data_IF_062414001620
#
_entry.id   IF_062414001620
#
_cell.length_a   1.000
_cell.length_b   1.000
_cell.length_c   1.000
_cell.angle_alpha   90.00
_cell.angle_beta   90.00
_cell.angle_gamma   90.00
#
_symmetry.space_group_name_H-M   'P 1'
#
loop_
_entity.id
_entity.type
_entity.pdbx_description
1 polymer ?
#
# COMPACT_ATOMS: atom_id res chain seq x y z
N UNK A 1 -5.79 15.49 -56.29
CA UNK A 1 -4.46 14.87 -56.10
C UNK A 1 -3.90 15.22 -54.72
N UNK A 2 -3.60 14.80 -53.42
CA UNK A 2 -2.63 14.81 -52.76
C UNK A 2 -3.42 13.83 -51.23
N UNK A 3 -3.48 12.61 -51.28
CA UNK A 3 -4.05 12.16 -50.36
C UNK A 3 -3.09 10.78 -50.13
N UNK A 4 -2.22 10.41 -51.49
CA UNK A 4 -1.37 9.22 -51.49
C UNK A 4 -0.04 9.45 -50.85
N UNK A 5 0.57 10.86 -49.92
CA UNK A 5 1.74 10.83 -49.73
C UNK A 5 2.14 10.43 -48.22
N UNK A 6 0.76 10.46 -46.92
CA UNK A 6 0.84 9.94 -45.29
C UNK A 6 0.92 8.82 -45.37
N UNK A 7 0.75 7.87 -46.17
CA UNK A 7 1.13 6.06 -45.91
C UNK A 7 2.07 5.58 -46.36
N UNK A 8 3.03 6.38 -46.87
CA UNK A 8 4.05 5.94 -47.17
C UNK A 8 5.66 5.79 -46.07
N UNK A 9 5.23 6.57 -44.80
CA UNK A 9 6.10 6.53 -43.71
C UNK A 9 5.84 5.92 -42.39
N UNK A 10 5.21 4.80 -42.23
CA UNK A 10 4.87 4.00 -41.17
C UNK A 10 4.86 2.76 -41.52
N UNK A 11 6.47 2.26 -42.00
CA UNK A 11 6.49 0.64 -41.86
C UNK A 11 7.40 0.23 -40.92
N UNK A 12 6.94 0.90 -39.44
CA UNK A 12 6.96 0.05 -38.74
C UNK A 12 6.91 -1.10 -38.50
N UNK A 13 7.70 -2.35 -38.49
CA UNK A 13 7.08 -3.79 -38.09
C UNK A 13 6.64 -3.80 -36.76
N UNK A 14 5.18 -4.09 -36.73
CA UNK A 14 4.57 -4.54 -35.63
C UNK A 14 3.54 -5.44 -35.96
N UNK A 15 3.37 -6.77 -35.95
CA UNK A 15 3.07 -8.16 -36.11
C UNK A 15 1.49 -7.88 -35.99
N UNK A 16 1.06 -7.36 -35.21
CA UNK A 16 -0.23 -7.35 -34.88
C UNK A 16 -1.16 -5.89 -34.81
N UNK A 17 -3.03 -6.23 -35.67
CA UNK A 17 -3.07 -5.39 -36.45
C UNK A 17 -4.01 -4.75 -34.87
N UNK A 18 -4.29 -5.68 -33.81
CA UNK A 18 -4.86 -4.91 -32.34
C UNK A 18 -4.25 -3.92 -32.08
N UNK A 19 -3.05 -4.09 -31.90
CA UNK A 19 -2.08 -2.97 -31.61
C UNK A 19 -1.81 -1.93 -32.33
N UNK A 20 -1.85 -1.62 -33.48
CA UNK A 20 -2.27 -0.63 -34.36
C UNK A 20 -3.32 -0.05 -34.18
N UNK A 21 -4.56 -0.68 -34.52
CA UNK A 21 -5.70 0.09 -33.70
C UNK A 21 -5.95 0.79 -32.71
N UNK A 22 -5.09 -0.40 -31.65
CA UNK A 22 -5.05 0.66 -30.13
C UNK A 22 -4.62 2.03 -30.23
N UNK A 23 -3.01 2.08 -30.85
CA UNK A 23 -2.49 3.20 -30.99
C UNK A 23 -3.19 4.05 -31.65
N UNK A 24 -3.58 3.76 -32.94
CA UNK A 24 -4.69 5.03 -34.17
C UNK A 24 -5.82 5.48 -33.11
N UNK A 25 -6.47 4.93 -31.72
CA UNK A 25 -7.62 5.21 -30.94
C UNK A 25 -7.18 6.05 -30.35
N UNK A 26 -5.98 5.90 -29.63
CA UNK A 26 -4.90 6.63 -28.59
C UNK A 26 -4.69 8.22 -29.19
N UNK A 27 -4.38 8.12 -30.31
CA UNK A 27 -4.00 9.35 -31.47
C UNK A 27 -5.16 10.18 -31.67
N UNK A 28 -6.01 9.58 -31.76
CA UNK A 28 -7.56 10.06 -31.88
C UNK A 28 -8.10 10.87 -30.82
N UNK A 29 -7.91 10.30 -29.97
CA UNK A 29 -8.00 11.51 -28.32
C UNK A 29 -9.79 10.66 -28.12
N UNK A 30 -10.01 8.97 -29.04
CA UNK A 30 -11.34 8.75 -29.12
C UNK A 30 -11.37 7.03 -27.66
N UNK A 31 -9.93 6.86 -27.42
CA UNK A 31 -9.57 5.93 -26.27
C UNK A 31 -8.85 6.16 -25.05
N UNK A 32 -9.94 6.49 -23.88
CA UNK A 32 -9.27 6.11 -22.58
C UNK A 32 -7.96 5.46 -21.73
N UNK A 33 -7.59 5.26 -21.41
CA UNK A 33 -6.59 3.91 -21.19
C UNK A 33 -7.04 3.93 -20.05
N UNK A 34 -7.73 2.56 -19.83
CA UNK A 34 -8.26 2.21 -18.76
C UNK A 34 -6.90 2.09 -17.52
N UNK A 35 -5.57 1.73 -17.67
CA UNK A 35 -4.62 1.46 -17.25
C UNK A 35 -4.29 3.32 -16.12
N UNK A 36 -4.45 4.27 -16.92
CA UNK A 36 -4.48 5.43 -16.07
C UNK A 36 -5.29 5.38 -15.26
N UNK A 37 -6.64 5.09 -15.44
CA UNK A 37 -7.83 5.46 -14.56
C UNK A 37 -7.38 4.29 -13.31
N UNK A 38 -6.88 3.23 -13.32
CA UNK A 38 -6.18 2.39 -12.85
C UNK A 38 -5.59 2.55 -11.71
N UNK A 39 -4.53 3.27 -12.01
CA UNK A 39 -3.37 3.82 -11.47
C UNK A 39 -3.96 5.21 -10.70
N UNK A 40 -4.52 6.21 -11.30
CA UNK A 40 -4.92 7.12 -10.42
C UNK A 40 -6.05 6.40 -9.19
N UNK A 41 -6.97 5.54 -9.23
CA UNK A 41 -7.51 4.67 -7.99
C UNK A 41 -6.84 4.39 -7.29
N UNK A 42 -5.92 3.28 -7.67
CA UNK A 42 -4.55 3.06 -6.69
C UNK A 42 -4.10 4.18 -5.74
N UNK A 43 -3.44 5.64 -6.52
CA UNK A 43 -3.00 6.59 -5.84
C UNK A 43 -4.12 6.93 -4.67
N UNK A 44 -5.28 7.33 -5.46
CA UNK A 44 -6.29 7.71 -3.59
C UNK A 44 -6.76 6.97 -2.78
N UNK A 45 -6.37 5.44 -3.34
CA UNK A 45 -6.50 4.51 -2.52
C UNK A 45 -5.21 4.48 -1.56
N UNK A 46 -3.68 4.30 -1.60
CA UNK A 46 -2.47 4.86 -0.73
C UNK A 46 -2.77 6.06 -0.39
N UNK A 47 -3.22 7.00 -0.77
CA UNK A 47 -3.48 8.59 0.02
C UNK A 47 -4.01 8.29 0.82
N UNK A 48 -5.45 7.39 1.08
CA UNK A 48 -6.36 7.82 2.30
C UNK A 48 -5.89 6.84 3.06
N UNK A 49 -5.42 5.26 2.32
CA UNK A 49 -4.60 4.41 3.48
C UNK A 49 -3.88 5.32 4.35
N UNK A 50 -2.66 5.76 3.98
CA UNK A 50 -1.64 6.73 4.91
C UNK A 50 -2.53 7.62 5.53
N UNK A 51 -3.00 8.25 5.23
CA UNK A 51 -3.96 8.77 6.17
C UNK A 51 -4.53 7.90 7.23
N UNK A 52 -5.03 7.49 7.06
CA UNK A 52 -6.26 6.33 8.06
C UNK A 52 -4.95 5.50 9.02
N UNK A 53 -3.97 5.00 8.17
CA UNK A 53 -3.13 4.06 9.25
C UNK A 53 -2.08 5.58 10.10
N UNK A 54 -1.94 6.59 9.93
CA UNK A 54 -1.56 7.89 10.68
C UNK A 54 -3.14 7.78 12.38
N UNK A 55 -4.17 7.80 11.73
CA UNK A 55 -5.08 8.19 12.51
C UNK A 55 -5.10 7.01 13.69
N UNK A 56 -5.30 5.50 12.98
CA UNK A 56 -4.74 4.77 13.82
C UNK A 56 -3.79 4.17 14.63
N UNK A 57 -2.80 4.73 14.46
CA UNK A 57 -1.66 5.19 15.12
C UNK A 57 -1.62 6.08 16.73
N UNK A 58 -2.54 6.93 16.25
CA UNK A 58 -2.78 7.72 17.56
C UNK A 58 -3.68 7.31 18.13
N UNK A 59 -5.05 6.08 17.85
CA UNK A 59 -5.56 5.43 19.05
C UNK A 59 -4.84 4.42 19.57
N UNK A 60 -4.34 3.96 18.63
CA UNK A 60 -2.90 2.68 19.47
C UNK A 60 -2.21 3.22 20.85
N UNK A 61 -1.71 4.55 20.20
CA UNK A 61 -1.00 5.19 21.41
C UNK A 61 -2.02 5.40 22.46
N UNK A 62 -3.05 5.96 22.26
CA UNK A 62 -3.72 6.44 23.17
C UNK A 62 -4.39 4.94 24.39
N UNK A 63 -4.76 3.71 23.66
CA UNK A 63 -4.74 2.36 24.03
C UNK A 63 -3.52 1.79 24.60
N UNK A 64 -2.25 2.70 24.87
CA UNK A 64 -1.43 1.84 25.37
C UNK A 64 -0.47 0.84 24.35
N UNK A 65 -0.90 1.05 23.42
CA UNK A 65 -0.09 0.21 22.29
C UNK A 65 0.42 0.13 21.51
N UNK A 66 1.86 0.93 21.89
CA UNK A 66 3.07 1.93 21.49
C UNK A 66 3.77 1.23 20.12
N UNK A 67 4.01 0.08 20.37
CA UNK A 67 4.11 -1.21 19.18
C UNK A 67 3.86 -1.22 18.05
N UNK A 68 2.33 -1.27 18.34
CA UNK A 68 1.13 -1.18 17.45
C UNK A 68 1.09 0.04 16.56
N UNK A 69 1.40 0.98 17.22
CA UNK A 69 0.97 2.37 16.83
C UNK A 69 2.42 2.69 15.79
N UNK A 70 3.52 2.16 16.11
CA UNK A 70 4.71 2.33 15.54
C UNK A 70 4.55 1.98 13.95
N UNK A 71 4.27 0.20 14.39
CA UNK A 71 3.61 -0.48 13.10
C UNK A 71 3.01 0.28 12.25
N UNK A 72 1.92 0.89 12.53
CA UNK A 72 0.79 1.61 11.60
C UNK A 72 1.20 3.02 10.83
N UNK A 73 2.38 3.98 11.64
CA UNK A 73 3.16 4.99 11.13
C UNK A 73 4.18 4.28 10.22
N UNK A 74 4.99 3.45 10.47
CA UNK A 74 5.98 2.42 9.41
C UNK A 74 5.27 1.99 8.19
N UNK A 75 3.40 1.72 8.03
CA UNK A 75 2.98 0.90 7.13
C UNK A 75 2.56 2.57 6.73
N UNK A 76 1.96 3.23 7.25
CA UNK A 76 1.67 5.19 6.74
C UNK A 76 2.31 5.37 5.51
N UNK A 77 4.15 5.17 6.14
CA UNK A 77 4.93 6.01 5.40
C UNK A 77 5.59 4.61 4.10
N UNK A 78 5.17 3.82 3.80
CA UNK A 78 5.39 2.42 3.30
C UNK A 78 3.97 3.15 1.94
N UNK A 79 2.97 3.50 2.43
CA UNK A 79 1.38 3.45 1.52
C UNK A 79 2.10 5.55 0.93
N UNK A 80 2.77 5.97 1.67
CA UNK A 80 2.95 7.44 0.96
C UNK A 80 4.38 6.97 0.11
N UNK A 81 5.17 5.85 -0.04
CA UNK A 81 6.10 5.52 -1.04
C UNK A 81 4.99 4.79 -2.10
N UNK A 82 4.25 4.08 -1.76
CA UNK A 82 3.66 3.83 -2.94
C UNK A 82 2.45 4.80 -3.75
N UNK A 83 1.78 5.73 -3.26
CA UNK A 83 1.25 6.47 -3.60
C UNK A 83 2.35 7.36 -4.45
N UNK A 84 3.95 7.82 -4.15
CA UNK A 84 4.55 8.74 -5.03
C UNK A 84 4.91 8.07 -6.02
N UNK A 85 5.26 6.87 -5.98
CA UNK A 85 5.76 5.81 -7.25
C UNK A 85 4.34 6.06 -8.42
N UNK A 86 3.13 5.32 -7.99
CA UNK A 86 1.73 5.63 -8.63
C UNK A 86 1.65 6.89 -9.20
N UNK A 87 2.38 7.74 -8.55
CA UNK A 87 2.13 9.26 -9.36
C UNK A 87 3.09 9.79 -10.32
N UNK A 88 4.03 8.68 -9.86
CA UNK A 88 5.34 8.94 -11.00
C UNK A 88 4.88 8.35 -12.40
N UNK A 89 4.02 6.61 -11.95
CA UNK A 89 3.86 6.21 -13.29
C UNK A 89 2.55 7.26 -13.62
N UNK A 90 1.48 7.37 -13.36
CA UNK A 90 0.70 8.50 -13.95
C UNK A 90 1.62 9.55 -14.48
N UNK A 91 2.43 10.72 -14.46
CA UNK A 91 3.03 11.00 -14.73
C UNK A 91 3.49 10.47 -16.47
N UNK A 92 4.42 9.42 -16.02
CA UNK A 92 5.32 8.88 -17.08
C UNK A 92 3.94 8.06 -18.76
N UNK A 93 2.71 7.57 -17.76
CA UNK A 93 1.97 7.25 -18.57
C UNK A 93 0.75 8.64 -19.42
N UNK A 94 1.25 9.53 -18.57
CA UNK A 94 0.68 10.10 -19.76
C UNK A 94 1.02 11.04 -20.67
N UNK A 95 2.52 11.12 -20.73
CA UNK A 95 3.27 11.55 -21.99
C UNK A 95 3.25 10.50 -22.02
N UNK A 96 3.33 9.27 -22.77
CA UNK A 96 3.83 8.03 -23.41
C UNK A 96 1.84 7.91 -24.01
N UNK A 97 0.88 8.03 -23.39
CA UNK A 97 -0.02 8.40 -24.59
C UNK A 97 -0.10 9.40 -24.75
N UNK A 98 0.30 10.52 -24.85
CA UNK A 98 0.06 12.16 -25.75
C UNK A 98 -1.64 12.82 -24.43
N UNK A 99 -1.51 12.11 -23.48
CA UNK A 99 -3.14 12.42 -22.74
C UNK A 99 -2.34 14.01 -21.55
N UNK A 100 -2.71 15.10 -22.49
CA UNK A 100 -2.09 16.57 -21.80
C UNK A 100 -3.39 16.68 -20.78
N UNK A 101 -3.90 15.80 -20.24
CA UNK A 101 -4.76 16.04 -18.65
C UNK A 101 -4.57 16.44 -17.58
N UNK A 102 -5.01 17.57 -16.80
CA UNK A 102 -4.50 17.98 -15.74
C UNK A 102 -5.35 16.88 -14.31
N UNK A 103 -6.15 16.79 -14.90
CA UNK A 103 -7.34 15.85 -13.67
C UNK A 103 -7.87 14.86 -14.47
N UNK A 104 -8.18 14.11 -13.68
CA UNK A 104 -9.04 12.79 -14.01
C UNK A 104 -10.24 12.09 -13.14
N UNK A 105 -11.28 12.40 -13.30
CA UNK A 105 -12.08 12.11 -12.46
C UNK A 105 -12.46 10.16 -12.60
N UNK A 106 -12.40 9.99 -11.34
CA UNK A 106 -12.97 8.24 -11.06
C UNK A 106 -13.44 7.97 -9.86
N UNK A 107 -14.40 6.99 -9.73
CA UNK A 107 -14.70 6.71 -8.63
C UNK A 107 -14.31 5.28 -8.20
N UNK A 108 -13.67 5.97 -6.91
CA UNK A 108 -13.03 5.88 -5.54
C UNK A 108 -13.69 5.12 -4.65
N UNK A 109 -13.77 3.72 -3.35
CA UNK A 109 -14.17 3.62 -2.05
C UNK A 109 -13.62 3.76 -1.05
N UNK A 110 -13.66 4.74 0.39
CA UNK A 110 -12.73 4.73 1.08
C UNK A 110 -13.71 4.26 1.95
N UNK A 111 -12.88 3.33 3.11
CA UNK A 111 -13.16 2.49 4.24
C UNK A 111 -13.39 3.87 5.68
N UNK A 112 -14.40 3.49 6.50
CA UNK A 112 -15.25 4.17 7.12
C UNK A 112 -14.82 3.86 8.17
N UNK A 113 -13.78 3.20 9.25
CA UNK A 113 -13.67 2.83 10.23
C UNK A 113 -12.59 3.37 11.29
N UNK A 114 -13.19 3.86 12.64
CA UNK A 114 -12.25 5.23 13.21
C UNK A 114 -12.74 4.32 14.31
N UNK A 115 -12.37 3.22 14.97
CA UNK A 115 -13.01 2.61 16.13
C UNK A 115 -11.60 2.20 17.28
N UNK A 116 -11.40 1.24 18.29
CA UNK A 116 -10.22 0.83 18.79
C UNK A 116 -9.55 -0.15 18.13
N UNK A 117 -8.38 0.09 18.99
CA UNK A 117 -6.99 -0.37 17.72
C UNK A 117 -7.64 -1.96 16.91
N UNK A 118 -8.46 -2.45 17.93
CA UNK A 118 -8.34 -3.89 17.06
C UNK A 118 -9.18 -3.85 16.00
N UNK A 119 -10.77 -2.86 16.33
CA UNK A 119 -11.23 -2.30 14.96
C UNK A 119 -10.79 -1.78 13.78
N UNK A 120 -9.34 -0.72 13.76
CA UNK A 120 -9.05 -0.06 13.29
C UNK A 120 -7.95 -1.58 12.34
N UNK A 121 -7.39 -2.57 13.36
CA UNK A 121 -6.81 -3.71 12.63
C UNK A 121 -7.16 -4.75 11.37
N UNK A 122 -8.81 -4.82 12.11
CA UNK A 122 -9.48 -5.30 11.23
C UNK A 122 -9.59 -4.58 9.51
N UNK A 123 -9.59 -3.36 10.01
CA UNK A 123 -10.36 -2.70 8.74
C UNK A 123 -8.99 -2.38 8.23
N UNK A 124 -8.09 -2.30 8.42
CA UNK A 124 -6.61 -2.05 7.69
C UNK A 124 -6.69 -3.60 7.28
N UNK A 125 -6.42 -4.84 7.95
CA UNK A 125 -6.31 -6.36 6.61
C UNK A 125 -7.27 -6.53 6.00
N UNK A 126 -9.02 -5.78 6.22
CA UNK A 126 -9.81 -6.01 5.19
C UNK A 126 -9.14 -5.16 3.53
N UNK A 127 -8.81 -3.77 3.88
CA UNK A 127 -8.04 -3.39 3.36
C UNK A 127 -6.80 -3.75 2.27
N UNK A 128 -5.77 -4.21 3.00
CA UNK A 128 -4.44 -4.60 2.53
C UNK A 128 -5.09 -6.48 1.75
N UNK A 129 -5.72 -6.86 2.25
CA UNK A 129 -6.45 -8.28 1.39
C UNK A 129 -6.98 -7.73 0.36
N UNK A 130 -7.51 -7.21 -0.14
CA UNK A 130 -8.52 -6.48 -1.11
C UNK A 130 -7.91 -6.05 -2.05
N UNK A 131 -6.28 -4.93 -1.56
CA UNK A 131 -5.01 -4.65 -2.44
C UNK A 131 -4.86 -6.03 -3.64
N UNK A 132 -3.85 -7.01 -2.55
CA UNK A 132 -2.90 -7.56 -2.98
C UNK A 132 -4.20 -8.81 -3.71
N UNK A 133 -5.15 -9.05 -3.19
CA UNK A 133 -5.90 -10.00 -4.14
C UNK A 133 -6.31 -10.03 -5.05
N UNK A 134 -6.81 -8.75 -5.39
CA UNK A 134 -8.04 -8.36 -5.90
C UNK A 134 -7.18 -6.87 -6.90
N UNK A 135 -7.40 -5.98 -6.72
CA UNK A 135 -7.06 -4.75 -6.91
C UNK A 135 -5.88 -4.51 -7.93
N UNK A 136 -4.85 -4.77 -7.19
CA UNK A 136 -3.63 -4.72 -7.94
C UNK A 136 -3.44 -5.23 -8.93
N UNK A 137 -3.49 -7.10 -8.47
CA UNK A 137 -3.73 -8.16 -9.68
C UNK A 137 -4.25 -7.76 -11.02
N UNK A 138 -6.25 -7.26 -10.85
CA UNK A 138 -6.70 -6.64 -11.69
C UNK A 138 -6.19 -5.87 -12.68
N UNK A 139 -6.00 -4.73 -11.94
CA UNK A 139 -4.93 -3.54 -12.75
C UNK A 139 -4.11 -3.92 -13.24
N UNK A 140 -3.04 -4.99 -12.79
CA UNK A 140 -1.72 -5.40 -13.15
C UNK A 140 -1.98 -6.15 -14.71
N UNK A 141 -3.21 -6.68 -15.12
CA UNK A 141 -3.84 -7.51 -15.95
C UNK A 141 -4.06 -6.32 -17.15
N UNK A 142 -4.67 -5.60 -16.66
CA UNK A 142 -5.46 -4.50 -17.63
C UNK A 142 -4.03 -3.50 -18.29
N UNK A 143 -3.38 -3.47 -17.26
CA UNK A 143 -1.46 -2.99 -17.92
C UNK A 143 -1.29 -3.71 -19.24
N UNK A 144 -1.33 -4.99 -18.67
CA UNK A 144 -0.48 -5.89 -19.54
C UNK A 144 -1.36 -5.88 -20.99
N UNK A 145 -2.53 -5.86 -21.27
CA UNK A 145 -3.56 -6.23 -21.86
C UNK A 145 -3.61 -4.67 -23.06
N UNK A 146 -2.99 -3.60 -22.14
CA UNK A 146 -3.16 -2.61 -22.86
C UNK A 146 -1.87 -1.82 -23.55
N UNK A 147 -0.64 -3.01 -23.13
CA UNK A 147 0.53 -3.01 -23.69
C UNK A 147 1.93 -2.19 -22.56
N UNK A 148 1.21 -2.28 -21.44
CA UNK A 148 2.11 -1.54 -20.53
C UNK A 148 2.92 -2.49 -19.45
N UNK A 149 3.58 -3.50 -19.63
CA UNK A 149 4.09 -4.47 -18.75
C UNK A 149 5.18 -4.04 -17.37
N UNK A 150 5.53 -3.04 -18.14
CA UNK A 150 6.25 -2.56 -16.93
C UNK A 150 5.70 -1.78 -15.72
N UNK A 151 4.34 -1.38 -15.92
CA UNK A 151 3.13 -0.71 -15.06
C UNK A 151 2.89 -2.17 -14.23
N UNK A 152 2.68 -3.19 -15.40
CA UNK A 152 2.08 -4.02 -14.67
C UNK A 152 2.70 -5.04 -13.96
N UNK A 153 4.25 -4.81 -13.98
CA UNK A 153 5.13 -5.61 -13.46
C UNK A 153 5.51 -4.65 -11.90
N UNK A 154 5.67 -3.51 -11.57
CA UNK A 154 5.03 -2.70 -10.62
C UNK A 154 4.21 -3.08 -9.40
N UNK A 155 2.57 -3.17 -10.07
CA UNK A 155 1.77 -3.17 -9.67
C UNK A 155 1.50 -4.50 -8.70
N UNK A 156 1.89 -5.18 -9.67
CA UNK A 156 2.52 -7.03 -8.72
C UNK A 156 3.58 -6.79 -7.63
N UNK A 157 4.35 -6.06 -7.66
CA UNK A 157 5.42 -5.52 -6.18
C UNK A 157 5.04 -4.75 -5.34
N UNK A 158 3.69 -3.89 -5.55
CA UNK A 158 2.71 -3.35 -4.66
C UNK A 158 2.15 -4.25 -3.84
N UNK A 159 1.63 -5.10 -4.73
CA UNK A 159 0.59 -5.98 -4.40
C UNK A 159 1.32 -7.12 -3.09
N UNK A 160 2.75 -7.53 -3.59
CA UNK A 160 3.26 -8.43 -2.49
C UNK A 160 4.16 -7.43 -1.32
N UNK A 161 3.72 -6.51 -1.03
CA UNK A 161 4.08 -5.49 0.35
C UNK A 161 2.35 -5.73 0.70
N UNK A 162 1.76 -4.98 0.12
CA UNK A 162 0.32 -5.65 0.75
C UNK A 162 0.12 -6.51 1.83
N UNK A 163 0.13 -7.99 0.77
CA UNK A 163 0.27 -8.88 1.43
C UNK A 163 0.87 -9.42 3.15
N UNK A 164 2.56 -8.56 2.87
CA UNK A 164 3.11 -8.41 3.95
C UNK A 164 2.34 -7.57 4.59
N UNK A 165 1.96 -6.61 4.48
CA UNK A 165 1.28 -5.24 5.52
C UNK A 165 -0.05 -5.79 6.27
N UNK A 166 -0.38 -6.70 5.22
CA UNK A 166 -1.67 -8.01 6.15
C UNK A 166 -1.16 -8.97 6.91
N UNK A 167 -0.43 -9.39 6.92
CA UNK A 167 0.28 -10.60 7.38
C UNK A 167 0.74 -10.15 8.88
N UNK A 168 1.35 -8.92 9.23
CA UNK A 168 1.68 -8.25 10.01
C UNK A 168 0.66 -7.52 10.87
N UNK A 169 -0.07 -6.74 10.41
CA UNK A 169 -1.66 -6.77 10.74
C UNK A 169 -2.25 -7.86 11.43
N UNK A 170 -2.40 -8.97 11.34
CA UNK A 170 -3.35 -10.18 11.57
C UNK A 170 -2.10 -10.91 12.50
N UNK A 171 -1.32 -10.59 12.64
CA UNK A 171 -0.31 -10.90 14.30
C UNK A 171 -0.65 -10.13 14.76
N UNK A 172 -0.62 -8.44 14.74
CA UNK A 172 -1.04 -7.84 15.59
C UNK A 172 -2.62 -7.75 15.95
N UNK A 173 -3.45 -8.42 15.45
CA UNK A 173 -4.78 -8.20 15.78
C UNK A 173 -5.22 -9.58 16.56
N UNK A 174 -4.41 -10.53 16.48
CA UNK A 174 -4.58 -11.95 16.93
C UNK A 174 -4.16 -11.23 18.32
N UNK A 175 -2.50 -11.16 18.91
CA UNK A 175 -2.26 -10.42 20.44
C UNK A 175 -3.44 -9.68 20.98
N UNK A 176 -3.49 -8.66 20.22
CA UNK A 176 -5.09 -7.68 20.73
C UNK A 176 -5.94 -8.18 21.46
N UNK A 177 -6.52 -9.29 20.39
CA UNK A 177 -7.89 -9.98 20.80
C UNK A 177 -7.65 -11.02 22.28
N UNK A 178 -6.32 -11.80 22.29
CA UNK A 178 -6.05 -13.04 23.04
C UNK A 178 -5.58 -11.84 24.25
N UNK A 179 -5.46 -10.39 24.24
CA UNK A 179 -4.94 -10.01 25.50
C UNK A 179 -3.71 -10.66 25.81
N UNK A 180 -2.77 -10.71 24.78
CA UNK A 180 -1.33 -11.34 25.14
C UNK A 180 0.05 -10.51 24.34
N UNK A 181 -0.43 -8.77 23.84
CA UNK A 181 0.80 -7.84 23.54
C UNK A 181 1.58 -7.90 24.80
N UNK A 182 1.88 -7.83 26.12
CA UNK A 182 2.10 -7.69 27.30
C UNK A 182 2.34 -9.17 27.83
N UNK A 183 1.89 -9.68 27.61
CA UNK A 183 2.06 -11.33 28.41
C UNK A 183 2.07 -12.56 27.41
N UNK A 184 2.98 -13.38 27.82
CA UNK A 184 3.23 -14.58 26.85
C UNK A 184 3.46 -15.79 27.45
N UNK A 185 2.90 -16.80 27.01
CA UNK A 185 2.71 -18.22 27.64
C UNK A 185 3.87 -18.80 28.56
N UNK A 186 5.07 -17.98 27.87
CA UNK A 186 6.49 -18.44 27.60
C UNK A 186 7.21 -17.48 28.29
N UNK A 187 8.56 -17.66 28.75
CA UNK A 187 9.37 -16.37 29.02
C UNK A 187 9.98 -16.09 27.84
N UNK A 188 10.23 -14.70 27.17
CA UNK A 188 10.86 -14.11 26.48
C UNK A 188 11.65 -12.91 26.81
N UNK A 189 12.53 -12.57 25.85
CA UNK A 189 13.35 -11.19 26.03
C UNK A 189 12.30 -9.95 25.52
N UNK A 190 11.72 -9.07 26.14
CA UNK A 190 11.26 -7.99 26.57
C UNK A 190 12.31 -6.94 25.69
N UNK A 191 11.93 -5.73 25.47
CA UNK A 191 13.10 -4.71 25.27
C UNK A 191 12.25 -3.23 24.93
N UNK A 192 12.66 -2.01 26.04
CA UNK A 192 11.65 -1.38 26.20
C UNK A 192 12.70 -0.29 24.82
N UNK A 193 11.39 0.26 24.45
CA UNK A 193 11.73 0.97 23.09
C UNK A 193 12.13 2.54 23.31
N UNK A 194 12.53 2.65 24.45
CA UNK A 194 12.96 4.32 24.77
C UNK A 194 14.20 4.31 24.79
N UNK A 195 14.91 3.44 25.88
CA UNK A 195 16.06 3.11 26.08
C UNK A 195 16.93 2.06 25.98
N UNK A 196 16.55 0.58 25.29
CA UNK A 196 16.83 -0.69 25.12
C UNK A 196 17.41 -1.08 26.26
N UNK A 197 16.49 -1.15 27.29
CA UNK A 197 16.94 -1.93 28.63
C UNK A 197 15.83 -2.88 28.36
N UNK A 198 16.85 -4.50 28.68
CA UNK A 198 16.52 -5.65 27.97
C UNK A 198 15.86 -6.30 29.38
N UNK A 199 14.39 -7.35 28.91
CA UNK A 199 14.17 -7.74 30.88
C UNK A 199 13.44 -9.30 30.50
N UNK A 200 14.02 -10.37 31.03
CA UNK A 200 13.82 -11.98 30.98
C UNK A 200 12.29 -12.43 31.52
N UNK A 201 11.23 -12.83 30.58
CA UNK A 201 9.88 -13.22 31.66
C UNK A 201 8.57 -13.23 30.88
N UNK A 202 7.42 -13.75 31.11
CA UNK A 202 6.49 -13.80 30.53
C UNK A 202 6.07 -12.58 29.86
N UNK A 203 6.24 -11.58 31.22
CA UNK A 203 5.59 -9.49 31.15
C UNK A 203 6.66 -8.86 31.32
N UNK A 204 6.41 -7.86 30.42
CA UNK A 204 7.32 -7.15 30.85
C UNK A 204 7.26 -6.19 32.23
N UNK A 205 8.60 -5.97 33.26
CA UNK A 205 8.07 -4.81 34.36
C UNK A 205 7.04 -3.21 34.26
N UNK A 206 6.08 -3.57 35.67
CA UNK A 206 5.56 -2.55 35.22
C UNK A 206 5.79 -1.10 34.97
N UNK A 207 7.28 -0.89 35.33
CA UNK A 207 8.06 0.40 34.63
C UNK A 207 9.53 0.24 34.74
N UNK A 208 9.69 0.55 33.28
CA UNK A 208 11.30 0.56 32.64
C UNK A 208 12.46 0.95 34.40
N UNK A 209 12.75 -0.16 34.83
CA UNK A 209 14.05 0.16 35.75
C UNK A 209 15.26 1.12 35.13
N UNK A 210 14.94 1.38 34.47
CA UNK A 210 16.71 2.26 33.62
C UNK A 210 15.97 3.48 32.90
N UNK A 211 14.53 3.65 32.35
CA UNK A 211 14.22 4.88 31.91
C UNK A 211 12.77 5.44 32.54
N UNK A 212 12.64 4.27 33.61
CA UNK A 212 10.63 5.03 34.42
C UNK A 212 9.54 4.42 33.36
N UNK A 213 9.52 4.63 31.83
CA UNK A 213 8.95 4.42 30.95
C UNK A 213 7.76 3.26 31.79
N UNK A 214 6.25 3.07 31.29
CA UNK A 214 5.87 2.15 32.10
C UNK A 214 5.82 0.86 30.42
N UNK A 215 4.95 -0.52 31.23
CA UNK A 215 5.13 -1.63 30.72
C UNK A 215 4.85 -1.82 28.71
N UNK A 216 4.04 -0.40 28.46
CA UNK A 216 3.41 -0.18 27.45
C UNK A 216 4.23 -0.19 26.17
N UNK A 217 5.67 0.41 26.63
CA UNK A 217 6.46 0.73 25.98
C UNK A 217 8.00 -0.29 25.75
N UNK A 218 7.47 -1.20 26.22
CA UNK A 218 8.04 -2.89 25.79
C UNK A 218 7.51 -3.65 24.65
N UNK A 219 8.20 -4.32 23.57
CA UNK A 219 7.90 -5.71 23.03
C UNK A 219 9.21 -6.34 23.35
N UNK A 220 8.63 -7.34 22.87
CA UNK A 220 9.62 -8.69 22.53
C UNK A 220 10.45 -8.16 21.54
N UNK A 221 11.38 -8.62 22.33
CA UNK A 221 12.63 -8.78 21.66
C UNK A 221 13.28 -9.35 20.19
N UNK A 222 13.26 -8.75 19.19
CA UNK A 222 13.66 -9.32 17.63
C UNK A 222 14.62 -8.74 17.16
N UNK A 223 15.97 -9.31 17.33
CA UNK A 223 17.09 -8.61 17.02
C UNK A 223 17.82 -10.07 15.58
N UNK A 224 16.94 -10.26 14.51
CA UNK A 224 17.36 -11.00 13.43
C UNK A 224 18.06 -10.58 12.34
N UNK A 225 19.49 -10.01 12.30
CA UNK A 225 20.32 -9.34 11.67
C UNK A 225 20.70 -10.32 10.38
#
# INVERSE_FOLDING_TARGET
MQVNTLLTLIQVRFSNPVFIMFKLNILTGLYRVKTLENLVKAFIGESQARNRYTFYASIAKKEGFEQIAEVFLITAENEKEHAETLFKLISELKKKVGQEVNELKVEAAAPLVLGSTAENLRAAIAGENYEHTKMYPEFAKVAEEEGFPEVAARLRAIAKAEEHHEERFKKLLKEVEAGTVFKKDREVWWVCRKCGYVHYGREPPLKCPSCGHSSNYFMVKCEEY
#
